data_IF_054121096708
#
_entry.id   IF_054121096708
#
_cell.length_a   1.000
_cell.length_b   1.000
_cell.length_c   1.000
_cell.angle_alpha   90.00
_cell.angle_beta   90.00
_cell.angle_gamma   90.00
#
_symmetry.space_group_name_H-M   'P 1'
#
loop_
_entity.id
_entity.type
_entity.pdbx_description
1 polymer ?
#
# COMPACT_ATOMS: atom_id res chain seq x y z
N UNK A 1 -15.39 11.64 1.55
CA UNK A 1 -14.27 11.88 1.65
C UNK A 1 -12.76 12.09 2.96
N UNK A 2 -12.03 10.83 2.25
CA UNK A 2 -11.13 10.48 3.18
C UNK A 2 -9.94 10.92 3.29
N UNK A 3 -9.40 11.46 4.90
CA UNK A 3 -8.01 11.71 4.21
C UNK A 3 -7.08 10.62 4.20
N UNK A 4 -5.72 11.28 3.55
CA UNK A 4 -4.77 9.67 3.44
C UNK A 4 -3.64 10.49 3.26
N UNK A 5 -2.57 10.06 3.65
CA UNK A 5 -1.35 10.49 3.72
C UNK A 5 -0.12 9.69 2.55
N UNK A 6 0.47 10.24 2.28
CA UNK A 6 2.05 9.33 1.96
C UNK A 6 3.15 10.16 2.62
N UNK A 7 4.18 9.05 2.87
CA UNK A 7 5.24 9.75 3.07
C UNK A 7 6.53 9.50 2.42
N UNK A 8 7.61 10.79 2.39
CA UNK A 8 7.94 10.96 1.21
C UNK A 8 9.11 11.54 1.40
N UNK A 9 10.13 12.35 0.61
CA UNK A 9 11.32 13.28 0.82
C UNK A 9 11.05 14.04 -0.07
N UNK A 10 9.71 14.32 -0.66
CA UNK A 10 9.59 15.63 -1.32
C UNK A 10 7.74 15.80 -1.30
N UNK A 11 7.50 17.14 -1.92
CA UNK A 11 5.99 17.24 -2.28
C UNK A 11 5.72 16.65 -3.22
N UNK A 12 4.60 15.93 -3.25
CA UNK A 12 4.13 14.85 -4.43
C UNK A 12 2.48 15.91 -5.02
N UNK A 13 1.91 16.87 -5.43
CA UNK A 13 0.63 17.70 -5.28
C UNK A 13 0.35 16.76 -6.51
N UNK A 14 1.19 16.05 -7.59
CA UNK A 14 0.67 15.40 -8.53
C UNK A 14 1.36 14.17 -8.76
N UNK A 15 0.54 13.00 -8.32
CA UNK A 15 1.17 11.39 -7.86
C UNK A 15 1.05 11.15 -9.14
N UNK A 16 1.98 10.23 -9.83
CA UNK A 16 1.88 9.11 -11.03
C UNK A 16 1.92 7.78 -11.20
N UNK A 17 0.98 7.46 -10.95
CA UNK A 17 0.51 5.90 -10.80
C UNK A 17 1.87 4.95 -11.24
N UNK A 18 2.20 5.10 -12.35
CA UNK A 18 2.80 4.50 -12.98
C UNK A 18 4.84 4.45 -12.21
N UNK A 19 4.48 5.14 -11.41
CA UNK A 19 5.91 5.43 -10.84
C UNK A 19 6.40 4.49 -9.62
N UNK A 20 7.37 4.33 -9.76
CA UNK A 20 7.99 2.98 -8.29
C UNK A 20 8.37 1.67 -8.60
N UNK A 21 8.27 1.10 -8.04
CA UNK A 21 9.19 -0.67 -8.21
C UNK A 21 8.42 -1.61 -8.25
N UNK A 22 8.29 -2.47 -9.05
CA UNK A 22 7.53 -3.44 -9.25
C UNK A 22 7.65 -4.52 -8.14
N UNK A 23 6.66 -5.52 -8.14
CA UNK A 23 6.83 -6.86 -7.55
C UNK A 23 6.47 -6.26 -5.83
N UNK A 24 5.47 -5.10 -5.76
CA UNK A 24 5.09 -4.73 -4.10
C UNK A 24 3.82 -5.49 -3.98
N UNK A 25 3.62 -5.63 -2.74
CA UNK A 25 2.28 -6.30 -2.37
C UNK A 25 1.28 -5.74 -3.38
N UNK A 26 0.28 -4.86 -3.69
CA UNK A 26 -0.45 -4.41 -4.12
C UNK A 26 -0.09 -4.12 -6.02
N UNK A 27 1.28 -4.28 -6.18
CA UNK A 27 1.48 -4.31 -7.67
C UNK A 27 2.45 -2.67 -7.61
N UNK A 28 2.33 -2.47 -8.58
CA UNK A 28 3.21 -0.97 -9.15
C UNK A 28 2.17 0.64 -8.97
N UNK A 29 1.90 1.05 -8.34
CA UNK A 29 0.94 2.12 -8.01
C UNK A 29 1.14 3.09 -7.31
N UNK A 30 0.35 4.45 -7.15
CA UNK A 30 0.66 5.54 -5.84
C UNK A 30 0.16 5.24 -4.75
N UNK A 31 1.16 4.69 -3.64
CA UNK A 31 0.67 4.26 -2.30
C UNK A 31 0.06 5.48 -1.33
N UNK A 32 -1.03 5.56 -0.71
CA UNK A 32 -1.67 5.83 0.67
C UNK A 32 -1.82 5.72 1.59
N UNK A 33 -2.10 6.12 2.43
CA UNK A 33 -2.73 5.50 4.26
C UNK A 33 -3.92 6.18 4.59
N UNK A 34 -4.74 6.19 4.84
CA UNK A 34 -5.31 6.23 6.28
C UNK A 34 -4.98 6.92 7.59
N UNK A 35 -3.74 5.94 7.61
CA UNK A 35 -3.07 5.99 9.05
C UNK A 35 -1.91 7.24 9.15
N UNK A 36 -2.33 8.17 9.80
CA UNK A 36 -0.78 9.04 9.60
C UNK A 36 0.42 8.67 10.52
N UNK A 37 0.51 7.76 11.39
CA UNK A 37 1.32 7.29 11.69
C UNK A 37 2.52 6.05 11.05
N UNK A 38 1.96 5.97 10.27
CA UNK A 38 2.06 4.58 9.32
C UNK A 38 2.93 5.44 8.51
N UNK A 39 2.06 6.44 7.75
CA UNK A 39 3.07 7.16 6.73
C UNK A 39 4.22 8.32 7.41
N UNK A 40 4.01 8.56 8.39
CA UNK A 40 5.34 9.23 9.20
C UNK A 40 6.67 8.03 9.60
N UNK A 41 6.34 7.23 10.33
CA UNK A 41 7.42 6.08 9.96
C UNK A 41 7.53 5.82 8.32
N UNK A 42 7.51 6.03 7.85
CA UNK A 42 7.37 5.33 6.00
C UNK A 42 8.18 6.78 5.95
N UNK A 43 7.90 7.90 5.98
CA UNK A 43 8.50 9.33 5.53
C UNK A 43 10.15 9.20 6.19
N UNK A 44 9.96 8.68 7.65
CA UNK A 44 11.78 8.77 8.36
C UNK A 44 12.34 7.70 7.78
N UNK A 45 11.99 6.61 7.64
CA UNK A 45 12.66 5.49 7.06
C UNK A 45 13.44 5.73 5.16
N UNK A 46 12.51 5.98 4.67
CA UNK A 46 13.17 7.08 3.36
C UNK A 46 13.79 8.02 3.25
N UNK A 47 13.78 9.04 4.77
CA UNK A 47 14.33 10.25 4.62
C UNK A 47 16.33 9.31 5.55
N UNK A 48 15.92 8.66 5.80
CA UNK A 48 17.06 8.05 6.26
C UNK A 48 17.92 7.55 5.29
N UNK A 49 16.81 6.62 4.43
CA UNK A 49 18.52 5.70 3.53
C UNK A 49 18.61 6.76 2.46
N UNK A 50 18.13 8.19 2.49
CA UNK A 50 18.67 9.12 1.18
C UNK A 50 19.18 10.32 1.85
N UNK A 51 19.23 10.26 3.11
CA UNK A 51 19.89 11.70 3.56
C UNK A 51 19.39 12.99 3.59
N UNK A 52 17.98 12.43 3.15
CA UNK A 52 17.38 13.50 3.11
C UNK A 52 16.35 14.25 4.30
N UNK A 53 15.22 15.29 4.57
CA UNK A 53 14.31 15.28 5.43
C UNK A 53 13.19 14.69 5.04
N UNK A 54 12.47 13.93 6.25
CA UNK A 54 11.56 13.39 6.00
C UNK A 54 9.99 14.51 5.68
N UNK A 55 8.74 13.94 4.88
CA UNK A 55 8.31 14.95 4.63
C UNK A 55 6.65 14.11 4.51
N UNK A 56 5.49 14.54 4.52
CA UNK A 56 4.69 13.69 4.53
C UNK A 56 3.52 14.77 3.82
N UNK A 57 2.96 13.87 2.47
CA UNK A 57 2.11 14.57 1.61
C UNK A 57 0.49 14.01 2.27
N UNK A 58 -0.13 15.26 1.99
CA UNK A 58 -1.84 15.00 3.30
C UNK A 58 -2.56 15.37 1.63
N UNK A 59 -3.50 14.13 1.53
CA UNK A 59 -4.47 14.28 0.03
C UNK A 59 -5.88 14.11 0.77
N UNK A 60 -7.27 14.61 0.04
CA UNK A 60 -8.53 14.04 0.18
C UNK A 60 -8.94 13.22 -1.18
N UNK A 61 -9.10 12.47 -0.35
CA UNK A 61 -10.00 10.77 -1.64
C UNK A 61 -11.07 10.56 -1.42
N UNK A 62 -11.82 11.29 -2.67
CA UNK A 62 -13.50 10.98 -2.73
C UNK A 62 -13.29 9.05 -2.89
N UNK A 63 -12.88 8.25 -2.02
CA UNK A 63 -12.74 7.27 -1.97
C UNK A 63 -14.03 6.25 -2.56
N UNK A 64 -15.40 6.47 -2.10
CA UNK A 64 -16.70 6.33 -2.46
C UNK A 64 -17.22 6.46 -3.88
N UNK A 65 -16.50 7.68 -4.30
CA UNK A 65 -16.64 8.28 -5.60
C UNK A 65 -15.59 7.27 -6.69
N UNK A 66 -14.19 6.96 -6.18
CA UNK A 66 -13.46 6.14 -6.90
C UNK A 66 -14.01 4.71 -7.19
N UNK A 67 -14.08 4.31 -5.85
CA UNK A 67 -14.88 2.85 -5.77
C UNK A 67 -16.48 2.52 -6.99
N UNK A 68 -17.09 3.52 -7.01
CA UNK A 68 -18.10 3.07 -7.62
C UNK A 68 -17.67 3.44 -9.62
N UNK A 69 -16.97 3.68 -9.74
CA UNK A 69 -16.02 3.73 -11.24
C UNK A 69 -14.89 2.56 -11.42
N UNK A 70 -14.66 2.14 -10.18
CA UNK A 70 -13.06 1.30 -10.93
C UNK A 70 -13.47 -0.15 -10.37
N UNK A 71 -12.26 -1.42 -11.02
CA UNK A 71 -12.58 -2.31 -10.40
C UNK A 71 -12.00 -2.35 -9.24
N UNK A 72 -12.12 -2.81 -8.19
CA UNK A 72 -11.49 -3.16 -6.48
C UNK A 72 -11.01 -4.24 -5.87
N UNK A 73 -10.05 -3.94 -5.24
CA UNK A 73 -9.80 -5.50 -4.75
C UNK A 73 -9.53 -4.84 -2.63
N UNK A 74 -10.07 -5.32 -2.13
CA UNK A 74 -10.28 -4.49 -0.91
C UNK A 74 -10.09 -5.88 0.15
N UNK A 75 -9.28 -5.95 1.12
CA UNK A 75 -8.71 -7.20 2.04
C UNK A 75 -8.70 -6.87 3.23
N UNK A 76 -9.68 -7.26 4.18
CA UNK A 76 -10.20 -6.83 5.35
C UNK A 76 -9.32 -7.86 6.50
N UNK A 77 -8.85 -8.46 6.33
CA UNK A 77 -7.84 -9.94 6.77
C UNK A 77 -6.73 -10.03 6.10
N UNK A 78 -5.70 -10.88 6.94
CA UNK A 78 -4.65 -11.65 6.29
C UNK A 78 -5.21 -12.92 6.08
N UNK A 79 -5.89 -12.90 5.39
CA UNK A 79 -6.43 -14.57 5.07
C UNK A 79 -5.69 -15.45 4.06
N UNK A 80 -6.16 -16.36 3.27
CA UNK A 80 -5.16 -16.99 2.39
C UNK A 80 -5.81 -16.35 1.05
N UNK A 81 -6.29 -15.45 1.21
CA UNK A 81 -6.58 -14.71 -0.72
C UNK A 81 -5.80 -13.81 -0.35
N UNK A 82 -5.72 -13.02 0.63
CA UNK A 82 -4.57 -11.91 0.97
C UNK A 82 -3.42 -12.32 0.79
N UNK A 83 -2.81 -13.34 1.12
CA UNK A 83 -2.06 -14.18 0.99
C UNK A 83 -0.92 -14.64 -0.03
N UNK A 84 -2.17 -15.12 -0.53
CA UNK A 84 -1.66 -15.70 -2.28
C UNK A 84 -1.77 -14.23 -3.23
N UNK A 85 -2.80 -13.66 -2.82
CA UNK A 85 -2.62 -12.09 -3.86
C UNK A 85 -1.22 -11.31 -3.51
N UNK A 86 -0.58 -11.19 -2.03
CA UNK A 86 1.00 -10.53 -1.88
C UNK A 86 2.10 -11.30 -2.29
N UNK A 87 1.92 -12.94 -2.41
CA UNK A 87 2.71 -13.86 -3.03
C UNK A 87 3.09 -13.79 -4.44
N UNK A 88 2.01 -13.85 -5.06
CA UNK A 88 1.97 -13.56 -6.57
C UNK A 88 2.51 -12.27 -7.13
N UNK A 89 2.05 -11.21 -6.32
CA UNK A 89 2.47 -9.60 -6.74
C UNK A 89 3.87 -9.74 -6.67
N UNK A 90 4.98 -10.03 -5.47
CA UNK A 90 6.18 -10.29 -4.91
C UNK A 90 7.07 -11.03 -5.88
N UNK A 91 5.73 -12.43 -6.26
CA UNK A 91 6.73 -13.15 -7.14
C UNK A 91 7.15 -12.55 -9.13
N UNK A 92 5.81 -11.43 -9.09
CA UNK A 92 6.06 -11.00 -10.64
C UNK A 92 5.04 -11.10 -11.36
N UNK A 93 4.00 -11.89 -10.63
CA UNK A 93 2.75 -11.74 -11.57
C UNK A 93 2.02 -11.11 -11.93
N UNK A 94 1.51 -10.29 -10.86
CA UNK A 94 1.31 -9.11 -11.07
C UNK A 94 0.00 -8.98 -11.47
N UNK A 95 -0.63 -9.90 -10.39
CA UNK A 95 -2.04 -9.71 -10.11
C UNK A 95 -2.97 -8.70 -10.04
N UNK A 96 -2.14 -7.43 -9.34
CA UNK A 96 -2.81 -6.03 -9.23
C UNK A 96 -3.14 -5.36 -10.26
N UNK A 97 -2.61 -6.05 -11.64
CA UNK A 97 -2.90 -5.12 -13.20
C UNK A 97 -4.16 -5.10 -13.44
N UNK A 98 -5.44 -6.38 -13.05
CA UNK A 98 -6.49 -6.67 -13.26
C UNK A 98 -7.12 -5.75 -12.22
N UNK A 99 -6.90 -4.68 -11.21
CA UNK A 99 -7.26 -3.95 -10.46
C UNK A 99 -6.79 -2.08 -10.94
N UNK A 100 -7.80 -1.60 -10.42
CA UNK A 100 -7.49 0.27 -10.68
C UNK A 100 -7.49 0.50 -9.35
N UNK A 101 -8.10 0.16 -8.28
CA UNK A 101 -7.43 -0.02 -6.32
C UNK A 101 -7.75 -1.41 -6.08
N UNK A 102 -6.60 -1.27 -5.04
CA UNK A 102 -6.34 -1.97 -4.24
C UNK A 102 -5.98 -2.14 -3.07
N UNK A 103 -6.62 -2.52 -1.53
CA UNK A 103 -6.56 -1.99 -0.24
C UNK A 103 -6.54 -2.74 0.84
N UNK A 104 -6.29 -2.75 1.85
CA UNK A 104 -5.72 -3.69 2.85
C UNK A 104 -4.32 -3.64 3.60
N UNK A 105 -3.91 -4.56 4.46
CA UNK A 105 -2.99 -4.50 5.49
C UNK A 105 -1.48 -5.16 3.88
N UNK A 106 -0.63 -4.64 4.40
CA UNK A 106 0.75 -4.69 3.86
C UNK A 106 1.60 -5.70 4.62
N UNK A 107 2.39 -6.36 4.32
CA UNK A 107 3.45 -7.30 4.40
C UNK A 107 4.36 -6.09 4.70
N UNK A 108 3.97 -5.50 6.33
CA UNK A 108 5.16 -4.72 7.01
C UNK A 108 5.42 -5.86 8.51
N UNK A 109 6.57 -4.66 9.23
CA UNK A 109 6.88 -5.03 10.37
C UNK A 109 7.50 -7.03 10.26
N UNK A 110 6.64 -7.45 11.58
CA UNK A 110 6.70 -8.82 11.27
C UNK A 110 5.99 -9.81 11.03
N UNK A 111 5.17 -9.26 10.01
CA UNK A 111 4.43 -9.85 8.67
C UNK A 111 4.99 -10.14 7.89
N UNK A 112 6.02 -9.26 7.64
CA UNK A 112 6.85 -9.61 6.23
C UNK A 112 7.45 -10.89 6.18
N UNK A 113 7.83 -11.54 7.87
CA UNK A 113 8.92 -12.46 8.38
C UNK A 113 8.04 -13.66 7.93
N UNK A 114 7.05 -13.77 8.20
CA UNK A 114 5.79 -15.03 8.06
C UNK A 114 5.73 -15.20 6.47
N UNK A 115 5.36 -14.24 5.59
CA UNK A 115 5.36 -14.21 4.29
C UNK A 115 7.01 -14.26 3.83
N UNK A 116 7.70 -14.18 4.02
CA UNK A 116 8.71 -14.44 3.25
C UNK A 116 9.47 -15.77 3.64
N UNK A 117 9.03 -16.67 4.80
CA UNK A 117 9.32 -17.85 5.01
C UNK A 117 8.27 -18.66 4.44
N UNK A 118 6.98 -18.42 4.03
CA UNK A 118 5.82 -18.75 3.10
C UNK A 118 6.69 -18.39 1.58
N UNK A 119 7.17 -17.47 1.37
CA UNK A 119 7.51 -17.50 -0.22
C UNK A 119 8.58 -18.54 -0.65
N UNK A 120 9.33 -18.54 0.73
CA UNK A 120 10.78 -19.49 0.29
C UNK A 120 10.46 -21.57 0.86
N UNK A 121 9.15 -21.36 1.02
CA UNK A 121 8.57 -22.88 1.53
C UNK A 121 9.27 -23.23 2.58
N UNK A 122 9.24 -22.21 3.55
CA UNK A 122 10.10 -23.13 5.38
C UNK A 122 8.74 -23.11 5.63
N UNK A 123 7.13 -22.52 5.40
CA UNK A 123 6.55 -23.09 5.90
C UNK A 123 5.39 -23.21 5.11
N UNK A 124 4.44 -23.75 5.69
CA UNK A 124 2.58 -24.15 4.67
C UNK A 124 2.23 -23.05 4.96
N UNK A 125 1.28 -22.85 3.93
CA UNK A 125 0.13 -21.92 4.02
C UNK A 125 -0.76 -22.15 5.02
N UNK A 126 -1.27 -23.13 5.81
CA UNK A 126 -1.80 -22.89 7.23
C UNK A 126 -1.05 -22.57 7.97
N UNK A 127 0.40 -23.11 8.39
CA UNK A 127 1.32 -22.83 9.71
C UNK A 127 1.29 -20.89 9.37
N UNK A 128 1.57 -20.78 8.30
CA UNK A 128 1.62 -19.07 8.02
C UNK A 128 0.53 -18.33 8.12
N UNK A 129 -0.82 -18.54 7.92
CA UNK A 129 -2.18 -18.00 7.87
C UNK A 129 -2.68 -18.15 10.12
N UNK A 130 -2.15 -19.23 10.56
CA UNK A 130 -2.29 -19.00 12.46
C UNK A 130 -1.21 -18.09 12.49
N UNK A 131 0.13 -18.01 12.22
CA UNK A 131 0.53 -16.67 12.50
C UNK A 131 0.42 -15.54 12.13
N UNK A 132 -0.47 -15.36 11.01
CA UNK A 132 -0.70 -13.92 10.23
C UNK A 132 -2.31 -13.79 11.52
N UNK A 133 -2.75 -14.43 12.33
CA UNK A 133 -4.13 -14.20 12.42
C UNK A 133 -4.11 -13.34 13.83
N UNK A 134 -2.57 -13.50 14.39
CA UNK A 134 -2.27 -12.46 15.74
C UNK A 134 -2.01 -11.31 15.65
N UNK A 135 -2.04 -10.76 14.04
CA UNK A 135 -1.58 -9.47 14.07
C UNK A 135 -2.84 -8.71 13.32
N UNK A 136 -2.94 -7.39 14.32
CA UNK A 136 -4.05 -6.65 13.55
C UNK A 136 -3.38 -6.39 11.94
N UNK A 137 -4.40 -6.03 11.00
CA UNK A 137 -4.11 -5.71 9.82
C UNK A 137 -3.65 -3.98 9.97
N UNK A 138 -2.51 -3.31 9.42
CA UNK A 138 -2.55 -2.12 8.81
C UNK A 138 -3.66 -1.96 7.88
N UNK A 139 -3.35 -0.30 7.30
CA UNK A 139 -4.02 -0.27 5.93
C UNK A 139 -3.45 0.54 4.95
N UNK A 140 -3.18 -0.22 3.59
CA UNK A 140 -2.79 1.07 2.61
C UNK A 140 -3.64 0.80 1.65
N UNK A 141 -3.34 1.56 0.70
CA UNK A 141 -4.99 1.56 -0.39
C UNK A 141 -3.28 2.15 -1.82
N UNK A 142 -3.35 1.02 -2.69
CA UNK A 142 -3.13 1.20 -3.96
C UNK A 142 -3.52 1.78 -5.20
N UNK A 143 -3.33 2.77 -5.25
CA UNK A 143 -4.22 3.66 -6.61
C UNK A 143 -3.07 3.24 -7.81
N UNK A 144 -3.82 2.51 -8.97
CA UNK A 144 -3.20 1.32 -9.93
C UNK A 144 -3.23 2.85 -11.73
N UNK A 145 -5.12 3.52 -11.35
CA UNK A 145 -5.15 3.85 -12.56
C UNK A 145 -4.95 5.34 -12.36
N UNK A 146 -4.35 5.89 -13.13
CA UNK A 146 -3.77 7.29 -13.59
C UNK A 146 -5.16 8.59 -13.36
N UNK A 147 -6.39 7.85 -13.93
CA UNK A 147 -7.01 8.92 -14.74
C UNK A 147 -8.00 8.96 -13.59
N UNK A 148 -8.26 7.70 -13.37
CA UNK A 148 -9.04 8.17 -11.57
C UNK A 148 -8.77 8.75 -10.91
N UNK A 149 -7.10 8.09 -10.29
CA UNK A 149 -6.45 9.29 -9.17
C UNK A 149 -6.35 10.45 -9.42
N UNK A 150 -6.21 11.07 -10.89
CA UNK A 150 -6.55 12.72 -11.17
C UNK A 150 -7.13 13.31 -10.43
N UNK A 151 -8.83 12.54 -10.93
CA UNK A 151 -10.21 13.01 -10.57
C UNK A 151 -10.58 12.94 -9.18
N UNK A 152 -9.57 12.09 -8.07
CA UNK A 152 -10.42 11.68 -7.30
C UNK A 152 -9.47 11.67 -5.78
N UNK A 153 -7.73 12.35 -5.87
CA UNK A 153 -7.05 12.35 -5.46
C UNK A 153 -6.59 13.38 -5.38
N UNK A 154 -6.85 14.64 -4.20
CA UNK A 154 -6.57 15.81 -4.24
C UNK A 154 -5.77 16.29 -3.37
N UNK A 155 -4.41 16.57 -3.49
CA UNK A 155 -3.63 17.34 -3.08
C UNK A 155 -4.06 18.65 -2.03
N UNK A 156 -3.92 17.95 -0.33
CA UNK A 156 -4.04 19.09 0.63
C UNK A 156 -3.40 19.52 0.90
N UNK A 157 -2.27 19.24 1.50
CA UNK A 157 -0.89 20.07 1.94
C UNK A 157 0.34 19.06 2.09
N UNK A 158 1.30 19.51 2.66
CA UNK A 158 2.63 18.90 3.15
C UNK A 158 2.96 19.22 4.54
N UNK A 159 3.53 18.52 5.42
CA UNK A 159 4.35 18.95 6.39
C UNK A 159 5.51 18.02 6.33
N UNK A 160 6.60 18.88 7.23
CA UNK A 160 8.05 18.93 7.50
C UNK A 160 7.69 17.64 8.62
N UNK A 161 8.12 16.45 8.93
CA UNK A 161 8.20 15.89 9.76
C UNK A 161 9.40 15.38 10.67
#
# INVERSE_FOLDING_TARGET
MLTVYHGATEVISSPICAFGRPRLDFGRGFYVTDIKEQAVRWAQTMADKRNAQPLLNIYSLDRDAFLAECRHKIFTSYDSEWLEFIVANRRGENLAAAYDYVEGGIANDRVIDTVNLYIQGLVDSATALQQLAFYKPNNQICLLNQTLTDKYLHFYDSERI
#
